data_IF_200146609737
#
_entry.id   IF_200146609737
#
_cell.length_a   1.000
_cell.length_b   1.000
_cell.length_c   1.000
_cell.angle_alpha   90.00
_cell.angle_beta   90.00
_cell.angle_gamma   90.00
#
_symmetry.space_group_name_H-M   'P 1'
#
loop_
_entity.id
_entity.type
_entity.pdbx_description
1 polymer ?
#
# COMPACT_ATOMS: atom_id res chain seq x y z
N UNK A 1 -12.16 -0.64 1.56
CA UNK A 1 -11.57 -1.35 0.49
C UNK A 1 -10.09 -0.97 1.02
N UNK A 2 -9.18 -1.57 -0.07
CA UNK A 2 -8.03 -1.80 0.16
C UNK A 2 -7.02 -0.48 0.31
N UNK A 3 -7.14 0.76 -0.10
CA UNK A 3 -6.51 1.96 -0.24
C UNK A 3 -6.69 2.47 0.95
N UNK A 4 -8.13 2.71 1.88
CA UNK A 4 -8.18 2.96 3.31
C UNK A 4 -7.27 2.69 4.04
N UNK A 5 -6.83 1.45 4.06
CA UNK A 5 -6.05 0.00 4.76
C UNK A 5 -5.02 0.62 4.77
N UNK A 6 -3.87 1.26 3.88
CA UNK A 6 -2.92 1.82 3.11
C UNK A 6 -2.95 3.16 4.02
N UNK A 7 -3.96 3.90 3.98
CA UNK A 7 -4.05 5.57 4.26
C UNK A 7 -4.08 5.40 5.48
N UNK A 8 -4.85 4.31 6.52
CA UNK A 8 -4.23 4.62 7.51
C UNK A 8 -3.22 4.57 8.09
N UNK A 9 -2.74 3.66 7.40
CA UNK A 9 -1.16 2.78 7.87
C UNK A 9 -0.39 3.84 7.80
N UNK A 10 -0.54 4.71 6.71
CA UNK A 10 0.37 5.89 6.48
C UNK A 10 0.11 7.04 7.20
N UNK A 11 -0.82 7.31 7.68
CA UNK A 11 -1.16 8.52 8.61
C UNK A 11 -0.45 7.41 10.23
N UNK A 12 -0.89 6.44 10.47
CA UNK A 12 -0.42 6.10 11.59
C UNK A 12 0.69 6.22 11.90
N UNK A 13 1.38 5.62 11.03
CA UNK A 13 3.64 6.04 10.61
C UNK A 13 4.14 7.43 10.24
N UNK A 14 3.42 8.31 10.13
CA UNK A 14 3.50 9.97 9.54
C UNK A 14 4.28 9.89 8.31
N UNK A 15 3.79 8.89 7.76
CA UNK A 15 4.59 8.21 6.17
C UNK A 15 3.63 8.90 4.81
N UNK A 16 4.64 9.52 3.90
CA UNK A 16 3.97 9.49 3.09
C UNK A 16 4.07 9.19 1.73
N UNK A 17 2.75 8.96 0.55
CA UNK A 17 3.30 7.85 -0.48
C UNK A 17 4.60 7.45 -0.94
N UNK A 18 5.38 8.73 -1.09
CA UNK A 18 6.58 8.68 -2.12
C UNK A 18 7.67 7.39 -0.96
N UNK A 19 7.91 8.24 0.45
CA UNK A 19 8.46 7.29 1.40
C UNK A 19 7.63 5.75 1.31
N UNK A 20 7.07 5.23 1.03
CA UNK A 20 6.31 4.03 0.94
C UNK A 20 6.84 3.43 -0.21
N UNK A 21 7.01 4.15 -1.25
CA UNK A 21 7.12 3.77 -2.81
C UNK A 21 8.76 3.29 -2.65
N UNK A 22 9.78 4.29 -2.32
CA UNK A 22 11.31 4.17 -1.67
C UNK A 22 10.77 2.46 -0.52
N UNK A 23 10.30 2.79 -0.07
CA UNK A 23 10.42 1.53 1.13
C UNK A 23 10.14 -0.18 0.35
N UNK A 24 8.86 0.19 -0.96
CA UNK A 24 8.84 -0.90 -1.60
C UNK A 24 9.90 -1.35 -2.49
N UNK A 25 11.16 -0.75 -2.65
CA UNK A 25 11.78 -0.75 -3.48
C UNK A 25 11.56 -0.71 -4.63
N UNK A 26 10.40 0.46 -5.42
CA UNK A 26 9.66 0.83 -6.62
C UNK A 26 10.87 1.92 -7.20
N UNK A 27 11.79 1.81 -7.86
CA UNK A 27 12.48 2.96 -8.11
C UNK A 27 11.95 4.03 -8.70
N UNK A 28 11.99 5.14 -7.58
CA UNK A 28 11.57 6.34 -7.64
C UNK A 28 10.23 6.84 -7.84
N UNK A 29 9.13 5.79 -8.81
CA UNK A 29 8.06 5.78 -9.22
C UNK A 29 6.78 5.79 -8.68
N UNK A 30 6.58 6.26 -8.20
CA UNK A 30 5.22 6.28 -7.46
C UNK A 30 3.93 6.27 -8.09
N UNK A 31 3.94 5.94 -9.12
CA UNK A 31 2.52 5.77 -10.13
C UNK A 31 1.96 4.65 -10.16
N UNK A 32 2.75 3.43 -9.40
CA UNK A 32 1.53 2.36 -8.56
C UNK A 32 0.95 3.23 -8.01
N UNK A 33 1.37 3.57 -7.20
CA UNK A 33 0.72 3.53 -5.84
C UNK A 33 -0.53 5.10 -5.47
N UNK A 34 -0.30 5.63 -6.70
CA UNK A 34 -1.14 6.47 -6.59
C UNK A 34 -2.32 5.95 -7.75
N UNK A 35 -2.23 5.41 -8.87
CA UNK A 35 -3.28 4.03 -9.48
C UNK A 35 -3.80 3.21 -8.18
N UNK A 36 -3.01 2.63 -7.03
CA UNK A 36 -3.81 2.20 -6.25
C UNK A 36 -4.82 3.37 -5.45
N UNK A 37 -4.43 4.46 -5.36
CA UNK A 37 -5.13 5.49 -4.93
C UNK A 37 -6.38 5.69 -5.77
N UNK A 38 -6.49 5.53 -6.78
CA UNK A 38 -6.78 6.35 -7.48
C UNK A 38 -8.11 5.30 -7.93
N UNK A 39 -8.23 4.06 -7.23
CA UNK A 39 -8.52 2.75 -7.26
C UNK A 39 -8.44 2.29 -8.94
N UNK A 40 -7.58 2.55 -10.01
CA UNK A 40 -7.19 2.31 -11.50
C UNK A 40 -6.44 0.57 -11.40
N UNK A 41 -5.84 0.65 -9.40
CA UNK A 41 -5.42 -0.78 -9.24
C UNK A 41 -6.47 -1.13 -8.42
N UNK A 42 -7.47 -1.96 -8.75
CA UNK A 42 -8.95 -2.97 -7.96
C UNK A 42 -8.04 -3.94 -7.42
N UNK A 43 -7.79 -4.95 -8.05
CA UNK A 43 -6.74 -6.07 -7.68
C UNK A 43 -5.14 -6.34 -7.77
N UNK A 44 -4.35 -5.66 -6.93
CA UNK A 44 -2.83 -6.17 -7.06
C UNK A 44 -2.62 -7.02 -7.13
N UNK A 45 -1.53 -7.66 -7.82
CA UNK A 45 -0.61 -8.96 -7.94
C UNK A 45 -0.47 -8.83 -6.47
N UNK A 46 -0.40 -9.94 -6.31
CA UNK A 46 0.55 -10.79 -4.82
C UNK A 46 1.54 -10.67 -4.48
N UNK A 47 2.72 -10.52 -5.47
CA UNK A 47 3.81 -9.60 -5.08
C UNK A 47 3.69 -8.04 -5.28
N UNK A 48 2.81 -7.47 -5.14
CA UNK A 48 2.41 -5.92 -5.13
C UNK A 48 1.95 -5.92 -3.78
N UNK A 49 1.18 -6.97 -3.06
CA UNK A 49 0.53 -6.97 -2.04
C UNK A 49 1.59 -7.41 -0.65
N UNK A 50 2.82 -8.07 -1.27
CA UNK A 50 3.70 -8.50 -0.02
C UNK A 50 4.77 -7.15 -0.09
N UNK A 51 5.32 -6.39 -1.21
CA UNK A 51 5.63 -5.01 -0.86
C UNK A 51 4.69 -3.95 -0.28
N UNK A 52 3.43 -3.81 -0.23
CA UNK A 52 3.33 -3.05 0.79
C UNK A 52 2.66 -3.75 2.59
N UNK A 53 2.79 -4.44 2.10
CA UNK A 53 2.68 -5.25 3.39
C UNK A 53 4.19 -5.15 4.86
N UNK A 54 5.22 -5.46 3.76
CA UNK A 54 6.52 -5.29 3.76
C UNK A 54 7.36 -3.67 3.98
N UNK A 55 6.90 -2.98 3.42
CA UNK A 55 7.15 -1.97 3.33
C UNK A 55 6.27 -0.81 4.65
N UNK A 56 5.45 -1.21 4.80
CA UNK A 56 4.50 -0.36 6.18
C UNK A 56 4.73 -1.51 7.30
N UNK A 57 5.22 -2.57 7.37
CA UNK A 57 5.93 -3.33 8.55
C UNK A 57 4.28 -4.19 8.78
N UNK A 58 3.58 -4.42 8.19
CA UNK A 58 2.39 -5.23 8.68
C UNK A 58 2.00 -6.70 7.52
N UNK A 59 1.32 -7.64 8.43
CA UNK A 59 1.04 -8.40 7.57
C UNK A 59 -0.09 -8.90 6.66
N UNK A 60 0.35 -9.45 5.78
CA UNK A 60 -1.15 -9.55 4.41
C UNK A 60 -2.32 -9.76 5.10
N UNK A 61 -2.39 -10.66 6.29
CA UNK A 61 -3.54 -10.61 6.58
C UNK A 61 -4.30 -9.62 7.15
N UNK A 62 -4.00 -8.22 7.15
CA UNK A 62 -4.18 -6.80 7.92
C UNK A 62 -5.22 -6.91 6.26
N UNK A 63 -4.61 -6.65 5.01
CA UNK A 63 -5.47 -6.12 4.10
C UNK A 63 -6.50 -7.18 3.59
N UNK A 64 -6.66 -8.53 4.23
CA UNK A 64 -7.98 -9.52 3.86
C UNK A 64 -8.93 -9.11 4.30
N UNK A 65 -9.21 -9.02 5.64
CA UNK A 65 -10.29 -8.60 6.66
C UNK A 65 -11.53 -7.71 6.09
N UNK A 66 -12.00 -7.94 6.04
CA UNK A 66 -13.59 -6.86 5.36
C UNK A 66 -14.24 -6.20 6.49
N UNK A 67 -13.76 -5.05 6.43
CA UNK A 67 -14.22 -4.30 8.06
C UNK A 67 -15.74 -4.24 7.15
N UNK A 68 -16.53 -4.96 7.98
CA UNK A 68 -17.76 -5.30 8.08
C UNK A 68 -18.80 -4.40 8.88
#
# INVERSE_FOLDING_TARGET
>A
MLWYKVQKLLIEKNMSINQLSLKMGLSENNRTMYQLRDGKIKKPSFELMCKIADALDVSLDYFRKRDD
#
